data_IF_268705015996
#
_entry.id   IF_268705015996
#
_cell.length_a   1.000
_cell.length_b   1.000
_cell.length_c   1.000
_cell.angle_alpha   90.00
_cell.angle_beta   90.00
_cell.angle_gamma   90.00
#
_symmetry.space_group_name_H-M   'P 1'
#
loop_
_entity.id
_entity.type
_entity.pdbx_description
1 polymer ?
#
# COMPACT_ATOMS: atom_id res chain seq x y z
N UNK A 1 23.20 -32.45 23.12
CA UNK A 1 23.62 -31.94 21.67
C UNK A 1 22.36 -32.63 21.00
N UNK A 2 21.38 -31.77 20.56
CA UNK A 2 19.91 -32.52 20.05
C UNK A 2 20.22 -32.30 18.42
N UNK A 3 20.58 -33.45 17.83
CA UNK A 3 21.04 -33.20 16.56
C UNK A 3 19.24 -32.95 15.90
N UNK A 4 19.49 -31.34 15.13
CA UNK A 4 18.58 -30.77 14.45
C UNK A 4 18.68 -31.88 13.18
N UNK A 5 17.23 -32.91 12.85
CA UNK A 5 17.42 -33.48 11.98
C UNK A 5 16.95 -32.26 10.91
N UNK A 6 17.61 -32.62 9.14
CA UNK A 6 17.38 -31.91 8.11
C UNK A 6 16.07 -32.04 8.08
N UNK A 7 14.55 -32.63 8.47
CA UNK A 7 13.53 -32.18 8.11
C UNK A 7 12.85 -31.45 9.16
N UNK A 8 13.61 -31.11 10.69
CA UNK A 8 13.24 -29.97 11.15
C UNK A 8 13.71 -28.49 10.78
N UNK A 9 15.10 -28.96 10.13
CA UNK A 9 15.87 -27.41 9.92
C UNK A 9 14.99 -26.81 8.34
N UNK A 10 14.61 -27.62 7.29
CA UNK A 10 13.60 -27.56 6.09
C UNK A 10 11.72 -27.28 6.62
N UNK A 11 11.27 -27.62 8.28
CA UNK A 11 10.28 -27.12 8.65
C UNK A 11 10.32 -25.40 9.14
N UNK A 12 11.14 -25.52 9.73
CA UNK A 12 11.55 -23.86 10.70
C UNK A 12 11.79 -23.00 9.09
N UNK A 13 12.86 -23.43 8.26
CA UNK A 13 13.17 -22.40 6.84
C UNK A 13 11.86 -22.36 5.87
N UNK A 14 10.74 -23.46 6.00
CA UNK A 14 9.53 -22.87 5.24
C UNK A 14 9.13 -22.17 6.38
N UNK A 15 8.60 -21.99 7.23
CA UNK A 15 7.89 -21.63 8.70
C UNK A 15 8.43 -19.61 8.27
N UNK A 16 9.41 -20.02 8.45
CA UNK A 16 10.17 -18.89 8.41
C UNK A 16 10.32 -17.32 7.16
N UNK A 17 10.01 -18.28 6.26
CA UNK A 17 9.67 -17.90 4.76
C UNK A 17 8.08 -17.61 4.65
N UNK A 18 7.68 -18.09 4.81
CA UNK A 18 5.93 -18.17 5.23
C UNK A 18 5.93 -17.08 6.00
N UNK A 19 6.26 -16.73 7.31
CA UNK A 19 6.51 -15.46 8.32
C UNK A 19 6.50 -14.29 7.93
N UNK A 20 7.61 -14.26 7.03
CA UNK A 20 8.91 -13.38 6.43
C UNK A 20 7.80 -12.57 5.27
N UNK A 21 7.08 -13.74 4.25
CA UNK A 21 6.31 -13.40 3.26
C UNK A 21 5.09 -12.56 3.56
N UNK A 22 4.42 -13.15 4.74
CA UNK A 22 3.20 -12.53 5.50
C UNK A 22 3.38 -10.93 5.96
N UNK A 23 4.67 -10.95 6.56
CA UNK A 23 5.15 -9.90 6.51
C UNK A 23 5.09 -8.56 5.99
N UNK A 24 5.83 -8.97 4.93
CA UNK A 24 5.93 -7.99 3.59
C UNK A 24 4.76 -7.86 2.94
N UNK A 25 3.87 -8.58 2.82
CA UNK A 25 2.40 -8.68 2.22
C UNK A 25 1.51 -7.22 3.20
N UNK A 26 1.65 -7.59 4.63
CA UNK A 26 1.48 -6.42 5.42
C UNK A 26 2.03 -4.85 5.39
N UNK A 27 3.28 -5.01 5.20
CA UNK A 27 3.84 -3.87 5.15
C UNK A 27 3.73 -3.51 3.49
N UNK A 28 3.98 -4.03 2.43
CA UNK A 28 3.38 -3.92 1.91
C UNK A 28 1.88 -3.11 1.59
N UNK A 29 1.10 -3.91 2.20
CA UNK A 29 -0.39 -3.08 2.32
C UNK A 29 -0.74 -2.08 2.60
N UNK A 30 -0.20 -1.52 3.79
CA UNK A 30 0.29 -0.76 4.65
C UNK A 30 0.72 0.71 4.07
N UNK A 31 1.65 0.44 3.16
CA UNK A 31 2.48 1.64 2.08
C UNK A 31 1.44 1.83 1.35
N UNK A 32 0.16 0.86 0.81
CA UNK A 32 -0.36 1.52 0.00
C UNK A 32 -1.47 1.76 0.30
N UNK A 33 -2.27 1.85 1.67
CA UNK A 33 -3.03 2.70 2.24
C UNK A 33 -2.40 3.96 2.71
N UNK A 34 -1.22 4.31 2.96
CA UNK A 34 -0.53 5.32 3.08
C UNK A 34 -0.22 5.88 2.03
N UNK A 35 -0.44 5.24 0.76
CA UNK A 35 -0.13 6.27 -0.62
C UNK A 35 -1.60 6.73 -0.63
N UNK A 36 -2.59 5.66 -0.44
CA UNK A 36 -3.94 6.42 -0.74
C UNK A 36 -4.26 7.48 -0.13
N UNK A 37 -4.16 7.21 1.50
CA UNK A 37 -4.37 8.63 2.22
C UNK A 37 -3.53 9.70 1.61
N UNK A 38 -2.46 9.61 1.47
CA UNK A 38 -1.95 11.04 0.78
C UNK A 38 -2.71 11.23 -0.49
N UNK A 39 -2.96 10.60 -0.87
CA UNK A 39 -3.78 10.85 -2.49
C UNK A 39 -5.00 11.42 -2.17
N UNK A 40 -5.59 11.17 -1.36
CA UNK A 40 -6.97 11.75 -0.45
C UNK A 40 -6.63 13.25 -0.13
N UNK A 41 -5.53 13.49 0.76
CA UNK A 41 -4.86 14.77 1.05
C UNK A 41 -4.97 15.58 0.35
N UNK A 42 -4.32 15.58 -0.86
CA UNK A 42 -3.83 16.09 -1.99
C UNK A 42 -5.27 16.74 -2.71
N UNK A 43 -5.97 16.20 -2.86
CA UNK A 43 -7.47 16.21 -3.38
C UNK A 43 -7.80 17.05 -2.38
N UNK A 44 -8.26 16.85 -0.98
CA UNK A 44 -8.83 18.04 -0.04
C UNK A 44 -8.13 19.19 -0.07
N UNK A 45 -6.91 19.25 -0.17
CA UNK A 45 -6.41 20.71 -0.11
C UNK A 45 -6.61 21.33 -0.94
N UNK A 46 -6.66 20.69 -2.50
CA UNK A 46 -7.26 21.03 -3.34
C UNK A 46 -8.81 21.30 -3.06
N UNK A 47 -9.19 20.94 -2.92
CA UNK A 47 -10.72 21.25 -2.65
C UNK A 47 -11.05 22.53 -1.85
N UNK A 48 -10.35 22.76 -0.76
CA UNK A 48 -9.68 23.69 0.18
C UNK A 48 -9.18 24.82 -0.92
N UNK A 49 -8.23 24.86 -1.28
CA UNK A 49 -7.58 25.86 -2.60
C UNK A 49 -8.89 27.03 -3.47
N UNK A 50 -9.61 25.54 -4.20
CA UNK A 50 -10.91 26.04 -4.81
C UNK A 50 -11.86 26.74 -4.20
N UNK A 51 -12.25 26.20 -3.00
CA UNK A 51 -13.25 27.12 -1.79
C UNK A 51 -12.75 28.36 -1.60
N UNK A 52 -11.43 28.76 -1.27
CA UNK A 52 -10.46 29.66 -0.64
C UNK A 52 -10.83 30.50 -1.95
N UNK A 53 -10.46 30.47 -3.32
CA UNK A 53 -10.10 31.27 -3.99
C UNK A 53 -8.65 31.31 -4.48
N UNK A 54 -7.82 30.72 -3.81
CA UNK A 54 -6.49 30.33 -3.94
C UNK A 54 -6.36 29.32 -4.67
N UNK A 55 -6.79 28.61 -5.63
CA UNK A 55 -6.02 27.44 -6.33
C UNK A 55 -5.48 28.12 -7.78
N UNK A 56 -4.45 27.85 -7.88
CA UNK A 56 -3.05 27.68 -8.72
C UNK A 56 -2.89 26.13 -9.72
N UNK A 57 -2.38 26.59 -11.23
CA UNK A 57 -2.17 25.21 -12.03
C UNK A 57 -1.90 24.59 -11.52
N UNK A 58 -0.79 24.68 -10.60
CA UNK A 58 -0.05 23.69 -9.33
C UNK A 58 -1.23 23.02 -8.52
N UNK A 59 -2.00 23.49 -8.24
CA UNK A 59 -2.62 22.73 -6.95
C UNK A 59 -3.76 22.03 -8.07
N UNK A 60 -4.10 22.07 -9.57
CA UNK A 60 -4.86 21.42 -9.88
C UNK A 60 -4.00 20.15 -10.47
N UNK A 61 -2.35 19.84 -10.55
CA UNK A 61 -1.70 19.37 -11.02
C UNK A 61 -1.57 18.15 -9.79
N UNK A 62 -1.31 18.66 -8.80
CA UNK A 62 -1.33 17.98 -6.98
C UNK A 62 -2.74 17.10 -7.28
N UNK A 63 -3.91 18.25 -7.46
CA UNK A 63 -4.97 16.94 -7.74
C UNK A 63 -5.49 15.62 -8.72
N UNK A 64 -5.03 16.20 -9.90
CA UNK A 64 -4.03 14.95 -10.79
C UNK A 64 -3.54 14.16 -10.36
N UNK A 65 -2.62 14.24 -9.53
CA UNK A 65 -1.25 13.35 -8.88
C UNK A 65 -1.96 12.67 -7.48
N UNK A 66 -2.95 13.49 -6.99
CA UNK A 66 -3.96 12.63 -5.60
C UNK A 66 -4.50 11.65 -5.95
N UNK A 67 -5.31 11.88 -7.00
CA UNK A 67 -6.58 11.27 -7.38
C UNK A 67 -6.01 9.71 -8.31
N UNK A 68 -4.73 9.80 -8.94
CA UNK A 68 -4.07 8.66 -9.31
C UNK A 68 -3.59 7.94 -8.58
N UNK A 69 -2.98 8.45 -7.02
CA UNK A 69 -2.50 7.92 -6.50
C UNK A 69 -3.81 7.13 -5.36
N UNK A 70 -5.02 7.81 -5.24
CA UNK A 70 -6.04 7.08 -4.58
C UNK A 70 -6.52 6.03 -5.50
N UNK A 71 -6.49 6.11 -6.73
CA UNK A 71 -6.97 4.90 -7.50
C UNK A 71 -5.71 4.22 -7.61
N UNK A 72 -5.13 3.84 -7.35
CA UNK A 72 -3.67 2.77 -7.74
C UNK A 72 -3.59 2.19 -6.38
N UNK A 73 -3.70 3.17 -5.60
CA UNK A 73 -3.87 2.21 -4.02
C UNK A 73 -5.37 1.69 -4.05
N UNK A 74 -6.30 2.40 -3.97
CA UNK A 74 -7.79 1.41 -3.83
C UNK A 74 -7.90 0.35 -4.60
N UNK A 75 -7.23 0.29 -6.03
CA UNK A 75 -7.00 -1.11 -6.82
C UNK A 75 -6.49 -1.77 -5.99
N UNK A 76 -5.59 -1.90 -5.32
CA UNK A 76 -4.64 -2.65 -4.89
C UNK A 76 -4.77 -2.84 -4.08
N UNK A 77 -5.69 -2.12 -2.85
CA UNK A 77 -6.08 -2.84 -1.57
C UNK A 77 -7.36 -3.55 -1.71
N UNK A 78 -7.99 -3.19 -2.74
CA UNK A 78 -9.21 -4.05 -3.32
C UNK A 78 -8.64 -5.08 -3.31
N UNK A 79 -7.58 -5.69 -4.27
CA UNK A 79 -7.27 -7.18 -4.88
C UNK A 79 -6.99 -7.52 -4.05
N UNK A 80 -6.00 -6.90 -2.88
CA UNK A 80 -5.29 -7.61 -1.52
C UNK A 80 -6.34 -8.02 -0.56
N UNK A 81 -7.52 -7.25 -0.25
CA UNK A 81 -8.79 -7.61 0.69
C UNK A 81 -9.38 -8.89 0.38
N UNK A 82 -10.04 -8.69 -1.10
CA UNK A 82 -11.02 -9.80 -1.94
C UNK A 82 -9.94 -11.18 -2.37
N UNK A 83 -8.69 -11.28 -1.99
CA UNK A 83 -8.04 -12.73 -2.42
C UNK A 83 -7.50 -12.21 -3.87
N UNK A 84 -7.73 -11.56 -4.55
CA UNK A 84 -7.15 -11.36 -6.11
C UNK A 84 -5.57 -10.74 -5.87
N UNK A 85 -5.47 -10.98 -7.48
CA UNK A 85 -3.63 -10.67 -7.13
C UNK A 85 -3.48 -9.16 -7.21
N UNK A 86 -2.31 -9.04 -6.24
CA UNK A 86 -1.92 -7.80 -6.39
C UNK A 86 -0.83 -7.34 -7.57
N UNK A 87 -1.34 -5.72 -8.03
CA UNK A 87 -1.07 -5.88 -9.04
C UNK A 87 0.62 -5.26 -8.85
N UNK A 88 1.17 -4.70 -8.05
CA UNK A 88 2.35 -4.45 -7.57
C UNK A 88 2.77 -4.93 -6.17
#
# INVERSE_FOLDING_TARGET
MTADTPETTAQYEAAYRGGRDAVLSIVSGAMWAVLGAFGVGLLWLTAIALTNDTATPPTYAAALFGATLTVLAGDELYHRLHGGTPIF
#
